data_IF_558885707641
#
_entry.id   IF_558885707641
#
_cell.length_a   1.000
_cell.length_b   1.000
_cell.length_c   1.000
_cell.angle_alpha   90.00
_cell.angle_beta   90.00
_cell.angle_gamma   90.00
#
_symmetry.space_group_name_H-M   'P 1'
#
loop_
_entity.id
_entity.type
_entity.pdbx_description
1 polymer ?
#
# COMPACT_ATOMS: atom_id res chain seq x y z
N UNK A 1 14.11 -30.18 1.45
CA UNK A 1 13.93 -29.29 2.08
C UNK A 1 13.12 -27.91 1.02
N UNK A 2 12.36 -27.97 0.74
CA UNK A 2 12.10 -26.98 -0.59
C UNK A 2 11.03 -25.61 0.42
N UNK A 3 12.45 -24.54 0.60
CA UNK A 3 11.94 -23.30 0.95
C UNK A 3 10.92 -22.49 -0.33
N UNK A 4 9.11 -22.40 -0.08
CA UNK A 4 8.55 -22.02 -1.38
C UNK A 4 9.44 -20.50 -1.19
N UNK A 5 9.66 -20.27 -2.75
CA UNK A 5 9.75 -18.90 -3.42
C UNK A 5 8.25 -18.26 -3.16
N UNK A 6 8.19 -17.35 -2.18
CA UNK A 6 7.57 -16.30 -1.94
C UNK A 6 6.89 -15.82 -3.36
N UNK A 7 5.56 -16.03 -4.44
CA UNK A 7 5.30 -15.82 -4.93
C UNK A 7 5.43 -14.42 -4.83
N UNK A 8 6.00 -13.64 -5.72
CA UNK A 8 5.56 -12.14 -5.54
C UNK A 8 4.48 -12.05 -6.51
N UNK A 9 3.61 -11.77 -6.00
CA UNK A 9 2.51 -11.39 -6.73
C UNK A 9 2.44 -10.24 -7.85
N UNK A 10 2.02 -10.08 -8.99
CA UNK A 10 2.65 -9.28 -9.96
C UNK A 10 2.38 -8.01 -9.91
N UNK A 11 3.40 -7.31 -9.71
CA UNK A 11 2.93 -5.82 -9.47
C UNK A 11 2.21 -5.25 -10.40
N UNK A 12 1.17 -4.75 -9.74
CA UNK A 12 0.27 -3.92 -11.11
C UNK A 12 1.22 -2.79 -11.04
N UNK A 13 1.22 -2.72 -12.57
CA UNK A 13 2.17 -1.66 -12.74
C UNK A 13 1.73 -0.11 -12.67
N UNK A 14 0.21 -0.02 -12.05
CA UNK A 14 -0.21 1.58 -12.10
C UNK A 14 -0.10 2.10 -10.54
N UNK A 15 0.89 0.90 -10.32
CA UNK A 15 0.98 0.91 -8.31
C UNK A 15 2.29 1.96 -8.02
N UNK A 16 3.31 1.85 -9.17
CA UNK A 16 4.40 3.03 -9.25
C UNK A 16 4.66 4.00 -9.77
N UNK A 17 5.55 4.88 -9.56
CA UNK A 17 6.17 6.19 -10.14
C UNK A 17 7.56 5.90 -10.53
N UNK A 18 7.92 5.91 -11.69
CA UNK A 18 9.42 5.79 -11.81
C UNK A 18 9.99 7.53 -12.16
N UNK A 19 10.90 7.15 -11.13
CA UNK A 19 11.51 8.87 -11.34
C UNK A 19 12.58 8.96 -12.54
N UNK A 20 12.30 10.74 -13.05
CA UNK A 20 13.70 10.69 -13.58
C UNK A 20 15.46 9.94 -13.46
N UNK A 21 15.40 10.01 -12.24
CA UNK A 21 16.61 9.34 -11.63
C UNK A 21 16.42 7.82 -11.85
N UNK A 22 15.77 7.53 -12.42
CA UNK A 22 15.83 5.64 -12.40
C UNK A 22 15.02 4.81 -11.30
N UNK A 23 14.62 5.94 -10.12
CA UNK A 23 14.20 4.97 -8.76
C UNK A 23 12.71 4.87 -8.82
N UNK A 24 12.56 3.33 -8.35
CA UNK A 24 11.16 2.82 -8.59
C UNK A 24 10.08 3.24 -7.26
N UNK A 25 9.45 3.86 -7.39
CA UNK A 25 9.00 4.14 -5.57
C UNK A 25 7.18 3.61 -6.29
N UNK A 26 7.05 2.41 -5.43
CA UNK A 26 5.65 1.58 -5.38
C UNK A 26 4.76 1.63 -4.08
N UNK A 27 3.84 2.08 -4.20
CA UNK A 27 2.76 2.06 -3.26
C UNK A 27 2.01 0.91 -2.92
N UNK A 28 2.06 0.48 -1.92
CA UNK A 28 1.21 -0.45 -1.94
C UNK A 28 0.10 -0.66 -0.66
N UNK A 29 -1.32 -1.04 -0.13
CA UNK A 29 -1.89 -1.27 1.12
C UNK A 29 -1.01 -2.71 1.88
N UNK A 30 -1.18 -2.79 3.28
CA UNK A 30 -0.58 -3.12 3.98
C UNK A 30 -1.57 -3.94 5.39
N UNK A 31 -2.10 -5.00 5.49
CA UNK A 31 -2.72 -5.10 6.50
C UNK A 31 -2.00 -6.13 7.72
N UNK A 32 -2.05 -5.11 8.70
CA UNK A 32 -0.96 -5.71 9.66
C UNK A 32 -2.04 -6.17 10.81
N UNK A 33 -2.16 -7.91 11.12
CA UNK A 33 -3.51 -7.89 11.85
C UNK A 33 -2.14 -8.10 13.19
N UNK A 34 -2.97 -8.13 15.06
CA UNK A 34 -3.31 -9.08 15.53
C UNK A 34 -4.83 -9.03 16.02
N UNK A 35 -5.58 -10.38 15.86
CA UNK A 35 -6.55 -11.19 16.66
C UNK A 35 -7.59 -10.34 16.99
N UNK A 36 -7.68 -9.09 16.95
CA UNK A 36 -9.43 -8.35 17.07
C UNK A 36 -9.42 -7.20 16.19
N UNK A 37 -8.65 -6.42 15.86
CA UNK A 37 -8.60 -5.09 14.95
C UNK A 37 -7.41 -4.90 14.27
N UNK A 38 -7.54 -5.39 12.78
CA UNK A 38 -6.79 -5.31 11.92
C UNK A 38 -6.25 -3.90 11.34
N UNK A 39 -5.16 -3.76 11.10
CA UNK A 39 -4.93 -2.46 11.42
C UNK A 39 -4.62 -2.11 9.69
N UNK A 40 -4.88 -1.42 9.18
CA UNK A 40 -4.77 -1.14 7.56
C UNK A 40 -3.58 -0.12 7.36
N UNK A 41 -2.83 -0.20 7.09
CA UNK A 41 -1.79 0.99 6.56
C UNK A 41 -1.35 1.26 4.78
N UNK A 42 -1.31 2.41 4.50
CA UNK A 42 -0.56 2.37 3.33
C UNK A 42 1.11 2.52 3.22
N UNK A 43 2.04 1.72 2.46
CA UNK A 43 2.95 1.66 2.55
C UNK A 43 3.84 2.15 1.35
N UNK A 44 5.25 2.79 0.91
CA UNK A 44 5.76 3.24 0.47
C UNK A 44 7.06 2.22 0.12
N UNK A 45 7.49 1.64 -0.92
CA UNK A 45 8.50 1.38 -1.29
C UNK A 45 9.52 2.17 -2.38
N UNK A 46 10.43 3.21 -1.56
CA UNK A 46 11.26 3.84 -2.37
C UNK A 46 12.53 3.36 -2.85
N UNK A 47 12.85 2.33 -2.75
CA UNK A 47 13.74 1.76 -3.94
C UNK A 47 14.91 1.54 -2.77
N UNK A 48 16.05 0.96 -3.15
CA UNK A 48 17.22 0.41 -2.47
C UNK A 48 18.30 1.88 -2.12
N UNK A 49 18.53 2.74 -0.87
CA UNK A 49 19.23 3.26 -1.31
C UNK A 49 20.46 3.09 -1.91
N UNK A 50 21.02 3.82 -3.04
CA UNK A 50 21.99 3.95 -3.81
C UNK A 50 23.61 3.96 -3.28
N UNK A 51 23.59 4.42 -1.85
CA UNK A 51 25.09 4.70 -1.19
C UNK A 51 25.40 5.90 -1.41
N UNK A 52 24.61 6.78 -1.27
CA UNK A 52 24.39 8.36 -0.26
C UNK A 52 24.14 8.51 0.92
N UNK A 53 24.59 9.11 2.02
CA UNK A 53 24.90 8.87 3.32
C UNK A 53 23.53 9.22 3.76
N UNK A 54 23.48 8.22 4.85
CA UNK A 54 22.19 8.03 5.59
C UNK A 54 21.10 9.12 5.59
N UNK A 55 19.96 9.29 5.14
CA UNK A 55 19.01 10.21 4.59
C UNK A 55 19.25 11.18 3.75
N UNK A 56 19.57 10.65 2.78
CA UNK A 56 19.12 10.64 1.08
C UNK A 56 17.80 10.99 0.90
N UNK A 57 17.24 12.08 0.71
CA UNK A 57 15.75 12.01 0.36
C UNK A 57 15.52 12.20 -1.28
N UNK A 58 14.37 11.12 -1.78
CA UNK A 58 14.19 10.75 -3.23
C UNK A 58 13.56 12.29 -3.44
N UNK A 59 14.42 12.91 -4.65
CA UNK A 59 14.50 13.96 -5.49
C UNK A 59 12.88 13.10 -6.35
N UNK A 60 12.02 14.08 -6.62
CA UNK A 60 10.64 13.56 -7.72
C UNK A 60 11.13 15.64 -8.14
N UNK A 61 10.23 15.33 -9.55
CA UNK A 61 10.05 16.57 -10.31
C UNK A 61 8.28 17.10 -9.79
N UNK A 62 8.17 18.28 -10.06
CA UNK A 62 6.72 18.37 -9.92
C UNK A 62 5.42 17.27 -10.20
N UNK A 63 6.09 16.98 -11.55
CA UNK A 63 5.15 16.06 -11.81
C UNK A 63 4.70 14.31 -11.34
N UNK A 64 6.20 13.97 -11.00
CA UNK A 64 6.16 12.53 -10.34
C UNK A 64 5.39 13.48 -9.41
N UNK A 65 5.90 13.49 -7.93
CA UNK A 65 4.94 14.26 -6.96
C UNK A 65 3.84 14.28 -6.90
N UNK A 66 3.00 14.48 -8.19
CA UNK A 66 1.47 15.06 -8.17
C UNK A 66 0.96 13.07 -7.89
N UNK A 67 1.81 12.60 -9.34
CA UNK A 67 1.29 11.23 -9.53
C UNK A 67 1.43 10.22 -8.42
N UNK A 68 2.59 10.56 -7.70
CA UNK A 68 2.83 9.89 -6.23
C UNK A 68 1.53 10.01 -5.44
N UNK A 69 0.94 11.18 -5.20
CA UNK A 69 -0.13 11.78 -4.32
C UNK A 69 -1.18 11.25 -4.66
N UNK A 70 -1.46 11.39 -6.17
CA UNK A 70 -2.87 10.66 -6.13
C UNK A 70 -2.95 8.95 -5.73
N UNK A 71 -1.59 8.53 -6.22
CA UNK A 71 -1.75 6.73 -5.70
C UNK A 71 -1.60 7.01 -4.34
N UNK A 72 -1.34 7.92 -3.01
CA UNK A 72 -1.24 7.78 -2.21
C UNK A 72 -2.44 7.72 -1.40
N UNK A 73 -3.40 8.68 -2.29
CA UNK A 73 -4.55 9.30 -2.07
C UNK A 73 -5.42 7.73 -2.43
N UNK A 74 -5.14 7.19 -3.28
CA UNK A 74 -6.45 5.87 -3.72
C UNK A 74 -6.12 5.12 -2.58
N UNK A 75 -4.78 4.65 -2.65
CA UNK A 75 -4.67 3.96 -1.50
C UNK A 75 -4.92 4.12 -0.09
N UNK A 76 -4.60 5.09 0.34
CA UNK A 76 -5.65 5.70 1.20
C UNK A 76 -6.55 5.05 1.72
N UNK A 77 -7.60 5.39 0.69
CA UNK A 77 -9.07 5.44 0.35
C UNK A 77 -9.55 3.98 0.75
N UNK A 78 -8.43 3.17 0.04
CA UNK A 78 -9.01 1.55 -0.31
C UNK A 78 -8.52 1.62 1.68
N UNK A 79 -7.15 1.98 2.37
CA UNK A 79 -7.01 1.22 3.67
C UNK A 79 -8.43 1.97 4.67
N UNK A 80 -8.88 2.73 4.53
CA UNK A 80 -9.80 3.50 5.12
C UNK A 80 -11.41 2.39 5.18
N UNK A 81 -11.91 1.60 3.76
CA UNK A 81 -13.10 1.09 3.60
C UNK A 81 -12.50 -0.21 4.23
N UNK A 82 -11.40 -0.80 4.11
CA UNK A 82 -11.24 -2.11 5.00
C UNK A 82 -11.24 -2.21 5.73
N UNK A 83 -11.03 -1.04 7.19
CA UNK A 83 -11.75 -0.51 8.48
C UNK A 83 -13.16 -0.77 8.62
N UNK A 84 -14.43 -0.62 7.90
CA UNK A 84 -15.56 -0.89 8.34
C UNK A 84 -15.84 -1.87 8.59
N UNK A 85 -16.19 -2.58 10.17
CA UNK A 85 -16.70 -3.25 10.24
C UNK A 85 -17.94 -3.80 9.72
N UNK A 86 -18.30 -5.11 8.98
CA UNK A 86 -19.39 -5.32 8.53
C UNK A 86 -20.14 -5.67 9.72
N UNK A 87 -21.37 -4.67 9.75
CA UNK A 87 -21.89 -4.29 10.73
C UNK A 87 -23.37 -5.64 10.84
N UNK A 88 -23.66 -6.34 12.39
CA UNK A 88 -24.12 -7.66 12.08
C UNK A 88 -25.42 -7.70 11.40
N UNK A 89 -25.55 -8.31 10.60
CA UNK A 89 -26.07 -9.21 9.35
C UNK A 89 -27.56 -8.73 10.56
N UNK A 90 -28.39 -7.57 9.70
CA UNK A 90 -29.51 -7.88 10.71
C UNK A 90 -30.28 -9.04 10.65
N UNK A 91 -30.55 -9.34 12.29
CA UNK A 91 -31.22 -10.70 12.56
C UNK A 91 -32.80 -9.87 12.01
N UNK A 92 -33.26 -10.94 10.74
CA UNK A 92 -34.39 -11.17 10.61
C UNK A 92 -35.58 -11.58 11.03
N UNK A 93 -35.58 -11.11 12.89
CA UNK A 93 -36.62 -11.68 13.44
C UNK A 93 -38.13 -11.85 12.48
N UNK A 94 -38.04 -13.12 11.72
CA UNK A 94 -39.32 -13.56 11.75
C UNK A 94 -39.82 -14.53 12.32
N UNK A 95 -40.30 -14.22 13.80
CA UNK A 95 -41.65 -15.10 14.53
C UNK A 95 -43.12 -14.93 14.42
N UNK A 96 -43.36 -15.44 13.86
CA UNK A 96 -44.91 -15.66 13.59
C UNK A 96 -45.81 -16.99 13.10
#
# INVERSE_FOLDING_TARGET
MATAGRDRPPVSEDNCVVTACGRSIAVRWLQIAPAERPISRVTLDVGRDQGGEPGVWAALTAGEARDLARLLLLHAGLAEHSTEPVGPARENSRST
#
